data_IF_346417408571
#
_entry.id   IF_346417408571
#
_cell.length_a   1.000
_cell.length_b   1.000
_cell.length_c   1.000
_cell.angle_alpha   90.00
_cell.angle_beta   90.00
_cell.angle_gamma   90.00
#
_symmetry.space_group_name_H-M   'P 1'
#
loop_
_entity.id
_entity.type
_entity.pdbx_description
1 polymer ?
#
# COMPACT_ATOMS: atom_id res chain seq x y z
N UNK A 1 18.20 -42.60 9.98
CA UNK A 1 17.27 -42.13 9.62
C UNK A 1 16.81 -41.26 10.54
N UNK A 2 16.89 -39.64 10.01
CA UNK A 2 16.46 -38.63 10.75
C UNK A 2 15.30 -37.71 10.28
N UNK A 3 14.09 -37.97 10.23
CA UNK A 3 13.43 -37.08 9.55
C UNK A 3 13.40 -35.99 10.35
N UNK A 4 14.06 -34.71 9.70
CA UNK A 4 13.92 -33.21 10.34
C UNK A 4 12.18 -32.87 10.18
N UNK A 5 11.54 -32.84 10.63
CA UNK A 5 10.31 -31.93 10.82
C UNK A 5 10.55 -30.59 9.69
N UNK A 6 9.73 -31.13 8.99
CA UNK A 6 9.59 -29.45 7.72
C UNK A 6 7.85 -29.56 8.62
N UNK A 7 8.39 -28.45 9.79
CA UNK A 7 6.94 -28.14 10.36
C UNK A 7 6.67 -26.91 9.88
N UNK A 8 6.27 -27.39 8.64
CA UNK A 8 4.28 -26.53 8.00
C UNK A 8 4.24 -25.15 8.44
N UNK A 9 5.14 -24.41 8.19
CA UNK A 9 5.23 -22.70 7.87
C UNK A 9 3.47 -22.50 7.05
N UNK A 10 2.67 -22.93 7.68
CA UNK A 10 1.44 -22.24 7.00
C UNK A 10 1.41 -20.83 7.29
N UNK A 11 2.34 -20.55 6.53
CA UNK A 11 1.75 -18.62 6.86
C UNK A 11 0.68 -18.86 6.11
N UNK A 12 -0.35 -18.59 6.53
CA UNK A 12 -1.91 -17.38 6.36
C UNK A 12 -1.04 -17.03 4.94
N UNK A 13 -0.50 -16.40 4.12
CA UNK A 13 -0.85 -15.66 2.84
C UNK A 13 -2.54 -15.89 2.79
N UNK A 14 -3.33 -14.79 3.24
CA UNK A 14 -4.40 -14.26 2.62
C UNK A 14 -4.20 -14.10 1.27
N UNK A 15 -4.50 -15.06 0.05
CA UNK A 15 -4.46 -14.95 -1.32
C UNK A 15 -4.82 -13.22 -1.73
N UNK A 16 -5.81 -12.65 -1.08
CA UNK A 16 -6.65 -11.38 -1.66
C UNK A 16 -5.74 -9.94 -1.45
N UNK A 17 -4.80 -9.38 -0.88
CA UNK A 17 -3.96 -8.62 -0.82
C UNK A 17 -2.95 -8.30 -2.27
N UNK A 18 -2.34 -9.78 -2.04
CA UNK A 18 -0.95 -10.06 -3.35
C UNK A 18 -1.11 -9.94 -4.51
N UNK A 19 -2.59 -10.66 -4.56
CA UNK A 19 -3.33 -10.12 -5.87
C UNK A 19 -3.85 -9.12 -6.67
N UNK A 20 -3.97 -8.17 -5.48
CA UNK A 20 -4.43 -6.62 -5.67
C UNK A 20 -3.64 -5.87 -7.30
N UNK A 21 -2.67 -5.60 -6.67
CA UNK A 21 -1.31 -4.97 -7.74
C UNK A 21 -1.65 -5.12 -9.01
N UNK A 22 -1.79 -6.83 -9.37
CA UNK A 22 -1.65 -7.32 -10.34
C UNK A 22 -2.77 -7.28 -11.01
N UNK A 23 -3.85 -7.27 -10.30
CA UNK A 23 -5.41 -7.01 -11.27
C UNK A 23 -5.87 -5.73 -11.15
N UNK A 24 -4.98 -5.03 -10.57
CA UNK A 24 -5.11 -3.38 -11.09
C UNK A 24 -5.03 -3.24 -12.38
N UNK A 25 -3.52 -3.49 -12.80
CA UNK A 25 -2.82 -3.30 -13.83
C UNK A 25 -3.54 -4.03 -14.90
N UNK A 26 -4.15 -5.58 -14.81
CA UNK A 26 -5.04 -6.03 -15.35
C UNK A 26 -6.18 -5.58 -15.96
N UNK A 27 -6.89 -4.55 -14.63
CA UNK A 27 -8.18 -4.34 -14.76
C UNK A 27 -8.20 -2.83 -15.84
N UNK A 28 -6.65 -2.23 -15.28
CA UNK A 28 -6.48 -0.86 -16.45
C UNK A 28 -6.55 -1.22 -17.87
N UNK A 29 -5.20 -1.99 -18.18
CA UNK A 29 -5.60 -2.75 -19.76
C UNK A 29 -7.27 -3.27 -20.16
N UNK A 30 -7.81 -4.00 -19.35
CA UNK A 30 -9.13 -4.63 -19.59
C UNK A 30 -9.88 -3.12 -20.19
N UNK A 31 -9.99 -2.07 -19.24
CA UNK A 31 -10.81 -1.17 -18.99
C UNK A 31 -10.67 -0.02 -20.25
N UNK A 32 -9.19 0.33 -20.66
CA UNK A 32 -9.06 1.20 -21.89
C UNK A 32 -8.62 0.67 -23.01
N UNK A 33 -9.43 1.00 -23.83
CA UNK A 33 -8.80 0.75 -25.49
C UNK A 33 -7.71 1.32 -25.85
N UNK A 34 -6.79 0.95 -26.26
CA UNK A 34 -5.31 0.88 -27.14
C UNK A 34 -4.48 1.19 -26.16
N UNK A 35 -4.72 0.83 -24.82
CA UNK A 35 -3.50 0.44 -23.76
C UNK A 35 -3.41 -0.76 -24.12
N UNK A 36 -1.68 -1.24 -23.98
CA UNK A 36 -1.38 -2.63 -25.01
C UNK A 36 -0.28 -3.02 -23.81
N UNK A 37 0.43 -2.33 -22.68
CA UNK A 37 0.89 -2.71 -21.52
C UNK A 37 1.17 -1.97 -20.68
N UNK A 38 1.09 -2.42 -19.08
CA UNK A 38 1.25 -1.84 -18.26
C UNK A 38 2.48 -2.33 -17.29
N UNK A 39 3.26 -1.65 -16.80
CA UNK A 39 4.77 -2.26 -16.32
C UNK A 39 4.70 -1.13 -15.54
N UNK A 40 5.17 -2.04 -14.09
CA UNK A 40 5.50 -1.14 -12.91
C UNK A 40 7.27 -1.90 -12.53
N UNK A 41 7.96 -0.72 -12.79
CA UNK A 41 9.16 -1.41 -12.21
C UNK A 41 9.54 -0.86 -10.60
N UNK A 42 9.57 -1.06 -9.30
CA UNK A 42 9.87 -1.40 -8.53
C UNK A 42 10.95 -0.58 -7.97
N UNK A 43 12.33 -0.82 -8.60
CA UNK A 43 13.27 -0.34 -8.64
C UNK A 43 13.61 0.78 -8.87
N UNK A 44 12.79 1.40 -9.34
CA UNK A 44 12.99 2.93 -9.71
C UNK A 44 11.64 3.92 -9.23
N UNK A 45 10.33 2.44 -8.42
CA UNK A 45 9.00 3.32 -8.51
C UNK A 45 8.88 3.88 -9.76
N UNK A 46 8.71 3.63 -10.60
CA UNK A 46 7.88 4.07 -12.20
C UNK A 46 6.75 2.93 -12.57
N UNK A 47 5.57 3.47 -13.08
CA UNK A 47 4.97 3.10 -13.97
C UNK A 47 4.89 3.41 -14.81
N UNK A 48 4.96 2.15 -15.98
CA UNK A 48 5.44 2.50 -17.72
C UNK A 48 3.99 2.15 -18.33
N UNK A 49 3.05 2.62 -18.54
CA UNK A 49 2.22 2.25 -19.82
C UNK A 49 2.87 2.28 -21.66
N UNK A 50 2.68 1.66 -22.18
CA UNK A 50 2.73 1.47 -23.34
C UNK A 50 1.01 1.68 -23.90
N UNK A 51 1.10 2.54 -25.31
CA UNK A 51 -0.82 2.53 -26.03
C UNK A 51 -0.21 2.84 -27.33
N UNK A 52 -1.37 3.25 -28.03
CA UNK A 52 -1.43 3.73 -28.88
C UNK A 52 -2.04 5.47 -29.43
N UNK A 53 -1.39 6.48 -29.94
CA UNK A 53 -1.84 7.33 -29.55
C UNK A 53 -2.83 7.44 -30.72
N UNK A 54 -3.22 6.75 -31.83
CA UNK A 54 -4.41 7.27 -32.67
C UNK A 54 -5.34 6.50 -31.94
N UNK A 55 -5.53 6.25 -30.96
CA UNK A 55 -6.80 5.50 -30.34
C UNK A 55 -7.04 5.87 -29.11
N UNK A 56 -5.86 6.50 -27.95
CA UNK A 56 -6.00 6.79 -27.03
C UNK A 56 -5.29 8.11 -26.65
N UNK A 57 -5.80 9.36 -26.42
CA UNK A 57 -5.01 10.58 -26.35
C UNK A 57 -4.23 10.19 -24.98
N UNK A 58 -2.60 11.31 -25.70
CA UNK A 58 -2.01 11.29 -23.68
C UNK A 58 -2.93 12.21 -22.93
N UNK A 59 -3.81 12.66 -22.72
CA UNK A 59 -3.90 13.31 -21.55
C UNK A 59 -5.11 12.35 -20.95
N UNK A 60 -5.82 11.49 -21.71
CA UNK A 60 -6.51 10.44 -21.42
C UNK A 60 -5.68 9.19 -20.07
N UNK A 61 -4.70 9.19 -20.76
CA UNK A 61 -3.61 8.35 -20.55
C UNK A 61 -3.22 8.60 -19.52
N UNK A 62 -2.66 9.98 -19.32
CA UNK A 62 -2.40 10.82 -17.70
C UNK A 62 -3.20 10.49 -16.85
N UNK A 63 -4.52 10.88 -16.85
CA UNK A 63 -5.68 10.96 -16.08
C UNK A 63 -5.67 8.98 -16.18
N UNK A 64 -5.38 8.06 -16.52
CA UNK A 64 -5.34 6.78 -16.36
C UNK A 64 -4.53 6.09 -15.64
N UNK A 65 -3.10 6.96 -15.74
CA UNK A 65 -2.19 6.78 -15.27
C UNK A 65 -1.64 7.13 -13.87
N UNK A 66 -2.67 8.16 -13.56
CA UNK A 66 -2.30 8.98 -12.22
C UNK A 66 -3.95 7.86 -10.99
N UNK A 67 -4.95 7.90 -11.49
CA UNK A 67 -5.69 7.21 -10.91
C UNK A 67 -4.72 5.62 -10.82
N UNK A 68 -4.32 4.57 -11.28
CA UNK A 68 -3.32 3.55 -11.69
C UNK A 68 -2.38 4.76 -10.06
N UNK A 69 -1.39 4.95 -10.34
CA UNK A 69 -0.40 5.27 -9.59
C UNK A 69 -1.29 5.42 -7.98
N UNK A 70 -1.95 5.81 -7.85
CA UNK A 70 -3.15 6.14 -6.66
C UNK A 70 -3.50 5.26 -5.51
N UNK A 71 -3.87 4.31 -6.90
CA UNK A 71 -4.99 2.95 -6.59
C UNK A 71 -3.30 1.91 -5.92
N UNK A 72 -2.75 2.12 -6.55
CA UNK A 72 -1.01 1.29 -6.67
C UNK A 72 -0.47 1.81 -5.38
N UNK A 73 -0.14 3.01 -5.18
CA UNK A 73 0.52 4.09 -4.08
C UNK A 73 0.89 2.64 -2.57
N UNK A 74 -0.75 2.64 -2.19
CA UNK A 74 -0.76 1.94 -0.77
C UNK A 74 -0.42 0.42 -0.65
N UNK A 75 -1.12 -0.14 -1.47
CA UNK A 75 -0.37 -1.83 -1.50
C UNK A 75 0.72 -2.14 -2.17
N UNK A 76 1.54 -0.94 -3.24
CA UNK A 76 3.07 -1.38 -3.62
C UNK A 76 3.65 -0.79 -2.72
N UNK A 77 3.36 -0.41 -1.46
CA UNK A 77 4.31 0.41 -0.42
C UNK A 77 4.42 -1.00 0.79
N UNK A 78 3.21 -1.27 0.83
CA UNK A 78 3.19 -2.50 1.69
C UNK A 78 3.59 -3.77 0.84
N UNK A 79 3.72 -4.09 -0.34
CA UNK A 79 4.72 -5.41 -1.05
C UNK A 79 5.86 -4.81 -0.97
N UNK A 80 6.80 -3.90 -1.05
CA UNK A 80 7.74 -3.52 -0.97
C UNK A 80 8.27 -3.28 0.84
N UNK A 81 7.53 -3.25 1.56
CA UNK A 81 8.20 -2.73 2.81
C UNK A 81 8.15 -3.87 3.37
N UNK A 82 7.60 -5.12 3.54
CA UNK A 82 7.21 -6.51 3.80
C UNK A 82 8.22 -7.57 3.58
N UNK A 83 9.21 -7.37 2.34
CA UNK A 83 9.76 -8.46 2.00
C UNK A 83 11.17 -7.91 1.34
N UNK A 84 10.99 -6.82 1.02
CA UNK A 84 12.47 -6.07 0.52
C UNK A 84 11.95 -6.26 -1.16
N UNK A 85 11.31 -6.19 -1.42
CA UNK A 85 10.70 -7.11 -3.06
C UNK A 85 10.40 -8.36 -3.39
N UNK A 86 10.76 -9.09 -2.25
CA UNK A 86 10.87 -10.53 -2.76
C UNK A 86 9.17 -10.90 -2.32
N UNK A 87 8.57 -10.33 -1.43
CA UNK A 87 6.61 -10.82 -1.21
C UNK A 87 6.36 -9.83 -3.11
N UNK A 88 6.67 -9.16 -3.46
CA UNK A 88 5.90 -8.87 -4.85
C UNK A 88 6.56 -9.87 -6.18
N UNK A 89 7.62 -10.74 -5.91
CA UNK A 89 7.85 -11.94 -6.66
C UNK A 89 6.20 -12.67 -7.01
N UNK A 90 6.57 -13.09 -4.99
CA UNK A 90 5.41 -13.84 -5.14
C UNK A 90 3.62 -13.66 -5.29
N UNK A 91 3.58 -12.30 -5.54
CA UNK A 91 2.54 -11.80 -5.80
C UNK A 91 2.69 -11.98 -7.32
N UNK A 92 3.36 -12.12 -8.25
CA UNK A 92 3.35 -12.33 -9.44
C UNK A 92 3.36 -13.15 -9.86
N UNK A 93 3.97 -14.35 -9.19
CA UNK A 93 4.12 -16.13 -9.60
C UNK A 93 2.55 -16.38 -9.43
N UNK A 94 1.78 -15.59 -8.40
CA UNK A 94 0.33 -16.34 -8.16
C UNK A 94 -0.80 -15.83 -9.29
N UNK A 95 -0.31 -13.97 -9.37
CA UNK A 95 -1.10 -14.17 -10.78
C UNK A 95 -1.00 -14.66 -12.16
N UNK A 96 0.43 -14.53 -11.74
CA UNK A 96 0.92 -15.70 -13.18
C UNK A 96 0.06 -16.61 -13.68
N UNK A 97 -0.38 -17.58 -12.23
CA UNK A 97 -1.24 -18.65 -12.21
C UNK A 97 -2.60 -18.61 -12.67
N UNK A 98 -3.13 -17.19 -11.53
CA UNK A 98 -4.77 -16.95 -11.80
C UNK A 98 -5.25 -16.27 -13.72
N UNK A 99 -3.84 -15.89 -14.36
CA UNK A 99 -4.24 -15.56 -15.54
C UNK A 99 -4.13 -16.47 -16.74
N UNK A 100 -3.05 -17.60 -16.65
CA UNK A 100 -3.44 -18.75 -17.42
C UNK A 100 -4.51 -19.32 -17.16
N UNK A 101 -5.21 -19.36 -15.45
CA UNK A 101 -6.26 -19.98 -15.57
C UNK A 101 -7.64 -19.35 -16.37
N UNK A 102 -7.50 -18.04 -16.60
CA UNK A 102 -8.72 -16.88 -17.52
C UNK A 102 -8.47 -17.39 -18.89
N UNK A 103 -7.25 -17.53 -19.17
CA UNK A 103 -7.01 -17.51 -20.62
C UNK A 103 -7.09 -16.13 -21.58
N UNK A 104 -6.66 -15.14 -20.98
CA UNK A 104 -6.77 -13.65 -21.60
C UNK A 104 -6.13 -12.32 -21.76
N UNK A 105 -4.41 -13.21 -21.78
CA UNK A 105 -3.16 -12.28 -21.99
C UNK A 105 -2.08 -13.26 -22.50
N UNK A 106 -1.91 -12.59 -23.13
CA UNK A 106 -0.89 -13.11 -24.33
C UNK A 106 0.48 -13.29 -24.06
N UNK A 107 0.99 -12.19 -23.16
CA UNK A 107 2.35 -12.26 -22.62
C UNK A 107 2.43 -11.74 -21.13
N UNK A 108 2.20 -12.54 -19.89
CA UNK A 108 2.31 -11.48 -18.70
C UNK A 108 3.98 -11.85 -18.43
N UNK A 109 4.60 -10.94 -18.15
CA UNK A 109 6.08 -10.78 -17.61
C UNK A 109 6.80 -10.14 -16.52
N UNK A 110 6.99 -11.37 -16.11
CA UNK A 110 7.69 -11.09 -14.25
C UNK A 110 8.93 -11.54 -14.63
N UNK A 111 9.80 -10.04 -13.92
CA UNK A 111 10.93 -9.83 -13.51
C UNK A 111 11.28 -9.81 -11.62
N UNK A 112 12.02 -10.07 -11.36
CA UNK A 112 12.07 -9.25 -9.69
C UNK A 112 12.82 -8.24 -10.35
N UNK A 113 11.26 -7.42 -9.07
CA UNK A 113 11.93 -5.81 -9.23
C UNK A 113 10.73 -5.52 -10.52
N UNK A 114 10.12 -6.27 -11.53
CA UNK A 114 9.37 -5.48 -12.54
C UNK A 114 8.39 -6.43 -12.72
N UNK A 115 6.83 -5.80 -13.14
CA UNK A 115 6.20 -6.30 -13.53
C UNK A 115 5.23 -5.92 -14.38
N UNK A 116 4.79 -6.61 -15.54
CA UNK A 116 4.65 -5.96 -16.83
C UNK A 116 3.37 -7.21 -17.20
N UNK A 117 2.19 -6.47 -17.57
CA UNK A 117 1.22 -7.30 -18.30
C UNK A 117 1.05 -6.67 -19.76
N UNK A 118 1.31 -7.22 -20.50
CA UNK A 118 0.53 -6.72 -21.96
C UNK A 118 -0.10 -7.56 -22.70
N UNK A 119 -0.66 -6.90 -24.14
CA UNK A 119 -1.25 -7.71 -24.86
C UNK A 119 -0.63 -8.19 -26.37
N UNK A 120 -0.54 -8.96 -27.06
CA UNK A 120 0.03 -9.72 -27.92
C UNK A 120 -1.12 -8.95 -29.35
N UNK A 121 -1.29 -7.85 -29.33
CA UNK A 121 -1.43 -7.25 -30.58
C UNK A 121 -0.31 -6.27 -31.62
N UNK A 122 -0.76 -7.23 -32.80
CA UNK A 122 -0.05 -6.68 -33.78
C UNK A 122 0.30 -5.41 -34.04
N UNK A 123 2.45 -4.53 -34.68
CA UNK A 123 2.07 -3.82 -34.49
C UNK A 123 1.52 -2.60 -34.64
N UNK A 124 0.96 -2.19 -33.94
CA UNK A 124 0.25 -0.30 -34.16
C UNK A 124 2.19 0.79 -33.80
N UNK A 125 1.91 1.66 -33.64
CA UNK A 125 2.96 2.71 -33.67
C UNK A 125 2.27 2.67 -32.00
N UNK A 126 3.42 2.20 -30.94
CA UNK A 126 3.96 2.40 -29.90
C UNK A 126 4.30 3.57 -29.37
N UNK A 127 3.20 4.29 -28.36
CA UNK A 127 4.00 5.58 -27.49
C UNK A 127 4.13 4.84 -26.00
N UNK A 128 5.18 5.84 -25.42
CA UNK A 128 5.39 5.36 -24.31
C UNK A 128 4.91 6.56 -22.96
N UNK A 129 3.97 6.27 -21.83
CA UNK A 129 4.31 7.10 -21.00
C UNK A 129 5.05 6.75 -19.63
N UNK A 130 6.20 7.37 -18.97
CA UNK A 130 6.43 7.35 -17.67
C UNK A 130 5.88 8.00 -16.77
N UNK A 131 5.91 7.58 -15.97
CA UNK A 131 5.12 8.30 -14.49
C UNK A 131 5.14 7.63 -13.31
N UNK A 132 6.15 8.35 -12.01
CA UNK A 132 6.63 8.07 -10.93
C UNK A 132 5.65 7.44 -10.23
N UNK A 133 5.55 6.48 -9.32
CA UNK A 133 4.94 6.08 -8.74
C UNK A 133 5.37 6.59 -6.78
N UNK A 134 6.72 7.17 -6.95
CA UNK A 134 6.81 7.80 -5.77
C UNK A 134 5.96 8.70 -5.87
N UNK A 135 5.08 9.20 -4.48
CA UNK A 135 4.98 10.43 -4.16
C UNK A 135 6.00 11.22 -4.78
N UNK A 136 5.33 12.84 -5.25
CA UNK A 136 6.30 13.86 -5.44
C UNK A 136 7.13 13.86 -4.20
N UNK A 137 8.22 14.27 -3.89
CA UNK A 137 9.50 14.38 -2.67
C UNK A 137 8.58 15.42 -1.93
N UNK A 138 8.30 15.21 -1.05
CA UNK A 138 6.79 15.95 0.09
C UNK A 138 7.30 17.13 0.48
N UNK A 139 6.83 17.94 -0.59
CA UNK A 139 6.76 19.63 -0.77
C UNK A 139 6.16 19.59 0.20
N UNK A 140 6.26 19.90 1.34
CA UNK A 140 5.85 21.09 2.25
C UNK A 140 4.71 19.90 2.84
N UNK A 141 5.18 18.91 4.17
CA UNK A 141 4.96 18.08 5.88
C UNK A 141 3.89 19.79 5.51
N UNK A 142 2.56 19.31 5.91
CA UNK A 142 1.43 20.13 6.45
C UNK A 142 1.95 20.05 7.58
N UNK A 143 2.29 21.28 8.05
CA UNK A 143 2.76 21.84 9.58
C UNK A 143 2.28 21.19 10.53
N UNK A 144 2.55 20.11 11.20
CA UNK A 144 1.52 19.31 11.95
C UNK A 144 1.45 20.58 12.72
N UNK A 145 0.11 20.52 13.33
CA UNK A 145 -0.50 21.62 13.76
C UNK A 145 0.03 21.73 15.89
N UNK A 146 0.41 20.35 15.86
CA UNK A 146 0.85 20.08 17.09
C UNK A 146 2.08 19.44 17.36
N UNK A 147 2.81 19.91 18.37
CA UNK A 147 4.09 19.42 18.31
C UNK A 147 4.28 17.78 18.90
N UNK A 148 3.27 17.16 19.55
CA UNK A 148 3.85 15.67 19.92
C UNK A 148 3.68 14.68 18.67
N UNK A 149 3.37 15.40 17.46
CA UNK A 149 2.52 14.70 16.11
C UNK A 149 4.12 14.01 15.73
N UNK A 150 5.27 14.57 15.79
CA UNK A 150 6.55 13.95 15.17
C UNK A 150 7.23 13.16 16.39
N UNK A 151 6.37 12.65 17.42
CA UNK A 151 6.67 11.27 18.14
C UNK A 151 6.40 9.97 17.65
N UNK A 152 7.49 9.33 18.05
CA UNK A 152 7.69 7.74 17.51
C UNK A 152 6.27 6.87 18.23
N UNK A 153 4.98 6.48 17.20
CA UNK A 153 4.31 5.65 17.85
C UNK A 153 4.50 5.24 19.45
N UNK A 154 5.59 4.46 19.57
CA UNK A 154 5.80 3.99 20.83
C UNK A 154 5.99 4.84 22.06
N UNK A 155 6.52 5.72 21.75
CA UNK A 155 6.40 7.40 22.59
C UNK A 155 5.05 7.51 22.79
N UNK A 156 4.15 7.92 21.92
CA UNK A 156 2.81 8.07 21.99
C UNK A 156 1.78 7.50 22.80
N UNK A 157 1.83 5.96 22.71
CA UNK A 157 1.61 5.10 23.88
C UNK A 157 2.12 5.84 24.91
N UNK A 158 3.10 5.44 25.15
CA UNK A 158 3.62 5.63 26.14
C UNK A 158 3.12 6.90 27.30
N UNK A 159 3.04 7.70 26.52
CA UNK A 159 2.32 9.24 27.29
C UNK A 159 1.40 9.05 27.44
N UNK A 160 0.72 8.80 26.72
CA UNK A 160 -0.80 8.27 26.62
C UNK A 160 -1.24 7.88 28.34
N UNK A 161 -0.33 6.44 28.01
CA UNK A 161 -1.04 5.62 29.11
C UNK A 161 -0.02 6.27 30.56
N UNK A 162 0.73 6.68 31.11
CA UNK A 162 1.82 7.47 31.95
C UNK A 162 0.24 8.64 32.28
N UNK A 163 -0.59 9.79 31.27
CA UNK A 163 -1.30 10.90 31.36
C UNK A 163 -2.37 9.41 32.51
N UNK A 164 -2.82 8.36 31.48
CA UNK A 164 -4.23 7.77 32.24
C UNK A 164 -3.78 7.36 33.40
N UNK A 165 -2.40 6.77 34.11
CA UNK A 165 -2.23 6.40 35.22
C UNK A 165 -2.33 7.36 36.47
N UNK A 166 -1.91 8.46 36.06
CA UNK A 166 -1.98 9.63 36.76
C UNK A 166 -3.07 10.47 36.74
N UNK A 167 -4.16 10.40 36.08
CA UNK A 167 -5.49 10.40 36.16
C UNK A 167 -6.12 9.93 37.10
N UNK A 168 -5.67 8.25 37.54
CA UNK A 168 -6.59 7.50 38.31
C UNK A 168 -5.85 7.35 39.21
N UNK A 169 -4.44 7.65 39.22
CA UNK A 169 -3.81 7.83 40.55
C UNK A 169 -4.37 9.18 41.80
N UNK A 170 -4.14 9.96 40.91
CA UNK A 170 -5.10 11.63 41.75
C UNK A 170 -6.70 11.54 42.19
N UNK A 171 -7.52 10.50 40.83
CA UNK A 171 -8.75 10.22 41.48
C UNK A 171 -8.46 9.48 42.78
N UNK A 172 -8.26 8.17 42.90
CA UNK A 172 -8.06 7.45 43.79
C UNK A 172 -7.55 8.20 44.92
N UNK A 173 -6.32 9.05 44.96
CA UNK A 173 -5.90 9.97 46.34
C UNK A 173 -7.37 10.79 46.30
N UNK A 174 -7.45 11.76 45.30
CA UNK A 174 -9.05 12.64 45.82
C UNK A 174 -10.27 11.94 46.41
N UNK A 175 -10.43 11.26 46.13
CA UNK A 175 -11.42 9.94 47.09
C UNK A 175 -11.13 9.58 48.26
N UNK A 176 -10.25 9.75 48.76
CA UNK A 176 -9.47 8.95 49.93
C UNK A 176 -9.59 9.94 50.88
N UNK A 177 -8.90 11.07 50.33
CA UNK A 177 -8.92 12.65 51.12
C UNK A 177 -10.50 13.42 51.25
N UNK A 178 -11.10 12.99 50.87
CA UNK A 178 -12.65 13.51 50.93
C UNK A 178 -12.85 14.86 50.53
N UNK A 179 -11.93 15.09 49.12
CA UNK A 179 -12.07 16.50 48.58
C UNK A 179 -13.74 16.69 48.32
N UNK A 180 -13.99 17.94 48.59
CA UNK A 180 -15.75 18.28 47.84
C UNK A 180 -15.33 18.36 46.45
N UNK A 181 -16.56 18.10 45.79
CA UNK A 181 -16.95 17.82 44.28
C UNK A 181 -17.00 19.55 43.88
N UNK A 182 -15.80 19.49 42.92
CA UNK A 182 -16.25 18.68 41.84
C UNK A 182 -14.65 17.85 41.34
N UNK A 183 -13.58 17.88 41.93
CA UNK A 183 -12.52 17.59 41.58
C UNK A 183 -12.90 16.13 40.85
N UNK A 184 -13.58 14.91 41.23
CA UNK A 184 -13.39 13.74 40.77
C UNK A 184 -14.34 13.28 39.47
N UNK A 185 -15.04 14.53 39.20
CA UNK A 185 -15.72 14.92 37.98
C UNK A 185 -14.67 15.06 36.85
N UNK A 186 -13.88 16.34 37.13
CA UNK A 186 -12.59 16.70 36.13
C UNK A 186 -11.76 16.09 36.04
N UNK A 187 -11.21 14.96 36.87
CA UNK A 187 -10.72 13.90 36.63
C UNK A 187 -11.17 12.82 35.93
N UNK A 188 -12.42 12.81 36.01
CA UNK A 188 -12.84 11.34 35.17
C UNK A 188 -13.01 12.13 33.94
N UNK A 189 -13.27 13.14 33.40
CA UNK A 189 -12.80 13.97 32.16
C UNK A 189 -11.93 14.16 31.59
N UNK A 190 -10.59 14.36 32.01
CA UNK A 190 -9.64 14.10 31.96
C UNK A 190 -8.62 12.82 31.47
N UNK A 191 -9.61 11.24 32.12
CA UNK A 191 -9.19 10.11 31.74
C UNK A 191 -9.56 9.44 30.21
N UNK A 192 -10.47 10.26 29.84
CA UNK A 192 -11.56 9.82 28.99
C UNK A 192 -11.14 10.71 27.61
N UNK A 193 -10.33 11.72 27.68
CA UNK A 193 -9.72 12.47 26.60
C UNK A 193 -8.54 12.25 25.75
#
# INVERSE_FOLDING_TARGET
>A
MTTLDLQQQHTHHEPGALNRCAAMLYNALARTAGLFSAEVDTARGELILEYDPNTLLESELQAVASSLATDLDSPFQQCINRAGGYACTACADALKLELDRRGRLDDFTVHPGRMAVSRTTAPAERARLIRSLAAPPEEVQEKSRWPWDRWDPLHKQAVLTAITALGIAVGWIGGAAGLPQPWPQVAYVVAYL
#
